data_IF_457048022569
#
_entry.id   IF_457048022569
#
_cell.length_a   1.000
_cell.length_b   1.000
_cell.length_c   1.000
_cell.angle_alpha   90.00
_cell.angle_beta   90.00
_cell.angle_gamma   90.00
#
_symmetry.space_group_name_H-M   'P 1'
#
loop_
_entity.id
_entity.type
_entity.pdbx_description
1 polymer ?
#
# COMPACT_ATOMS: atom_id res chain seq x y z
N UNK A 1 9.95 13.80 6.34
CA UNK A 1 9.89 12.63 5.50
C UNK A 1 8.58 12.70 5.21
N UNK A 2 7.53 13.53 3.96
CA UNK A 2 6.44 13.49 3.73
C UNK A 2 6.14 12.01 3.50
N UNK A 3 4.76 11.49 3.83
CA UNK A 3 3.90 10.27 3.58
C UNK A 3 4.43 9.79 1.88
N UNK A 4 3.74 11.22 1.27
CA UNK A 4 4.36 10.91 -0.35
C UNK A 4 5.60 10.73 -0.66
N UNK A 5 6.70 11.03 -0.12
CA UNK A 5 7.95 10.43 -0.40
C UNK A 5 8.78 9.67 0.27
N UNK A 6 7.56 8.44 1.33
CA UNK A 6 8.20 7.33 1.74
C UNK A 6 7.26 6.96 0.60
N UNK A 7 6.26 6.51 -0.11
CA UNK A 7 5.51 5.81 -0.74
C UNK A 7 5.91 5.36 -2.25
N UNK A 8 6.54 6.80 -2.54
CA UNK A 8 7.90 7.05 -4.00
C UNK A 8 8.87 6.25 -3.61
N UNK A 9 9.47 6.19 -2.42
CA UNK A 9 10.41 5.42 -1.86
C UNK A 9 10.14 3.42 -2.10
N UNK A 10 9.14 2.86 -1.36
CA UNK A 10 9.19 1.94 -1.66
C UNK A 10 8.38 1.42 -3.34
N UNK A 11 7.32 2.28 -3.91
CA UNK A 11 7.30 2.33 -5.42
C UNK A 11 8.82 1.88 -6.64
N UNK A 12 9.42 3.01 -6.57
CA UNK A 12 10.62 2.89 -7.09
C UNK A 12 11.29 1.31 -6.50
N UNK A 13 11.06 0.64 -5.59
CA UNK A 13 11.84 -0.11 -5.21
C UNK A 13 11.16 -1.46 -5.61
N UNK A 14 10.12 -1.29 -5.71
CA UNK A 14 9.01 -2.57 -6.99
C UNK A 14 10.15 -2.53 -8.46
N UNK A 15 10.29 -1.26 -8.91
CA UNK A 15 10.38 -1.35 -10.49
C UNK A 15 12.25 -1.74 -10.27
N UNK A 16 13.47 -2.02 -8.87
CA UNK A 16 13.87 -2.64 -9.03
C UNK A 16 13.87 -4.76 -8.96
N UNK A 17 12.48 -4.89 -8.67
CA UNK A 17 12.60 -6.27 -8.58
C UNK A 17 11.93 -7.05 -9.29
N UNK A 18 12.98 -7.62 -10.86
CA UNK A 18 12.83 -8.39 -11.70
C UNK A 18 13.15 -9.90 -11.10
N UNK A 19 12.34 -10.44 -10.50
CA UNK A 19 12.38 -11.53 -9.66
C UNK A 19 11.11 -12.53 -9.97
N UNK A 20 11.86 -14.07 -10.66
CA UNK A 20 11.37 -15.11 -11.08
C UNK A 20 11.10 -16.35 -10.02
N UNK A 21 11.90 -15.71 -8.76
CA UNK A 21 11.97 -17.07 -8.14
C UNK A 21 11.35 -16.78 -6.96
N UNK A 22 11.23 -17.65 -5.93
CA UNK A 22 9.98 -17.06 -4.81
C UNK A 22 10.33 -16.28 -3.43
N UNK A 23 11.17 -16.33 -3.17
CA UNK A 23 12.40 -15.21 -2.37
C UNK A 23 11.74 -13.58 -2.82
N UNK A 24 11.94 -13.69 -4.06
CA UNK A 24 12.15 -12.47 -4.95
C UNK A 24 10.30 -12.24 -4.90
N UNK A 25 9.40 -12.78 -4.99
CA UNK A 25 7.78 -12.72 -4.90
C UNK A 25 7.88 -11.98 -3.59
N UNK A 26 8.41 -13.09 -2.21
CA UNK A 26 8.05 -12.67 -1.01
C UNK A 26 8.92 -11.10 -0.88
N UNK A 27 9.84 -10.66 -1.47
CA UNK A 27 10.40 -9.44 -1.46
C UNK A 27 9.23 -8.53 -1.88
N UNK A 28 8.70 -8.63 -3.68
CA UNK A 28 8.13 -8.26 -3.99
C UNK A 28 6.79 -7.53 -3.06
N UNK A 29 5.97 -8.51 -2.71
CA UNK A 29 5.00 -8.86 -2.03
C UNK A 29 5.16 -7.62 -0.86
N UNK A 30 6.36 -8.20 0.23
CA UNK A 30 6.61 -6.86 0.77
C UNK A 30 6.07 -5.23 0.97
N UNK A 31 6.84 -5.06 -0.06
CA UNK A 31 7.49 -3.81 -0.87
C UNK A 31 6.12 -3.69 -1.16
N UNK A 32 4.85 -3.74 -1.77
CA UNK A 32 3.66 -3.76 -2.25
C UNK A 32 2.57 -3.65 -1.20
N UNK A 33 2.99 -4.72 -0.05
CA UNK A 33 2.48 -4.30 1.20
C UNK A 33 2.98 -2.74 2.05
N UNK A 34 3.66 -2.45 2.43
CA UNK A 34 4.07 -1.64 2.53
C UNK A 34 4.23 -0.69 1.80
N UNK A 35 3.91 0.03 0.28
CA UNK A 35 3.29 0.83 -0.48
C UNK A 35 2.13 0.68 -0.10
N UNK A 36 1.06 0.14 0.08
CA UNK A 36 -0.51 0.19 0.27
C UNK A 36 -0.50 1.09 1.32
N UNK A 37 0.20 0.54 2.97
CA UNK A 37 -0.04 1.37 4.00
C UNK A 37 0.35 2.55 3.96
N UNK A 38 1.56 2.80 2.96
CA UNK A 38 1.84 4.71 2.85
C UNK A 38 0.54 5.25 2.08
N UNK A 39 0.16 4.55 0.99
CA UNK A 39 -1.07 4.98 0.44
C UNK A 39 -2.23 5.19 1.05
N UNK A 40 -2.56 4.52 2.12
CA UNK A 40 -3.64 4.46 3.03
C UNK A 40 -2.99 6.00 3.92
N UNK A 41 -1.45 5.93 4.46
CA UNK A 41 -1.79 7.33 5.16
C UNK A 41 -1.68 8.72 4.07
N UNK A 42 -1.00 8.46 3.10
CA UNK A 42 -1.08 10.15 2.35
C UNK A 42 -2.84 10.21 1.89
N UNK A 43 -3.71 9.21 1.62
CA UNK A 43 -5.12 9.28 1.32
C UNK A 43 -5.74 10.09 2.98
N UNK A 44 -5.37 9.73 4.21
CA UNK A 44 -5.77 10.37 5.14
C UNK A 44 -5.27 11.47 5.35
N UNK A 45 -3.93 11.78 5.23
CA UNK A 45 -3.32 13.18 5.25
C UNK A 45 -4.51 14.37 4.26
N UNK A 46 -4.44 13.52 3.11
CA UNK A 46 -5.24 14.40 2.20
C UNK A 46 -7.08 14.73 2.33
N UNK A 47 -7.45 13.86 3.04
CA UNK A 47 -8.65 14.07 3.77
C UNK A 47 -9.35 14.45 4.56
N UNK A 48 -7.91 14.70 5.13
CA UNK A 48 -7.78 15.57 6.93
C UNK A 48 -7.52 17.17 6.13
N UNK A 49 -6.74 17.27 5.19
CA UNK A 49 -5.89 18.73 4.88
C UNK A 49 -7.30 19.21 3.65
N UNK A 50 -8.56 18.10 3.57
CA UNK A 50 -9.42 18.93 2.61
C UNK A 50 -11.04 18.89 3.20
N UNK A 51 -10.76 18.45 4.83
CA UNK A 51 -11.98 18.07 5.02
C UNK A 51 -13.03 19.64 5.43
N UNK A 52 -14.21 19.76 4.91
CA UNK A 52 -14.68 20.87 4.73
C UNK A 52 -14.97 22.02 3.75
N UNK A 53 -13.19 21.53 3.06
CA UNK A 53 -13.26 22.58 1.80
C UNK A 53 -13.36 21.68 0.00
N UNK A 54 -14.46 20.18 0.18
CA UNK A 54 -14.84 19.82 -1.29
C UNK A 54 -15.95 19.12 -0.42
N UNK A 55 -17.08 18.93 -1.60
CA UNK A 55 -18.21 18.93 -1.34
C UNK A 55 -18.30 17.43 -0.64
N UNK A 56 -20.11 16.53 -0.18
CA UNK A 56 -19.52 15.71 0.64
C UNK A 56 -19.66 13.97 -0.16
N UNK A 57 -19.39 14.56 -1.52
CA UNK A 57 -19.49 13.55 -2.30
C UNK A 57 -18.14 13.56 -2.57
N UNK A 58 -17.24 14.27 -3.06
CA UNK A 58 -15.73 14.40 -2.67
C UNK A 58 -15.32 13.31 -1.44
N UNK A 59 -15.72 14.09 -0.15
CA UNK A 59 -15.14 13.26 1.12
C UNK A 59 -15.18 11.90 1.36
N UNK A 60 -16.31 11.13 0.60
CA UNK A 60 -17.22 9.89 0.60
C UNK A 60 -16.37 9.22 0.05
N UNK A 61 -15.89 9.94 -1.60
CA UNK A 61 -14.94 9.44 -2.58
C UNK A 61 -13.61 9.09 -1.97
N UNK A 62 -13.03 10.45 -1.04
CA UNK A 62 -11.58 9.97 -0.35
C UNK A 62 -11.61 8.83 0.99
N UNK A 63 -13.12 8.98 1.84
CA UNK A 63 -12.65 8.22 2.84
C UNK A 63 -12.86 6.59 2.27
N UNK A 64 -13.32 6.11 0.86
CA UNK A 64 -13.53 4.88 0.19
C UNK A 64 -12.09 4.53 -0.27
N UNK A 65 -11.31 5.42 -0.70
CA UNK A 65 -10.20 5.46 -1.31
C UNK A 65 -9.24 4.80 -0.24
N UNK A 66 -9.54 5.44 1.15
CA UNK A 66 -9.09 5.37 2.01
C UNK A 66 -8.74 3.77 2.27
N UNK A 67 -9.93 3.44 2.85
CA UNK A 67 -10.49 1.94 3.07
C UNK A 67 -10.22 1.07 1.97
N UNK A 68 -10.18 1.16 0.62
CA UNK A 68 -9.30 -0.20 -0.27
C UNK A 68 -8.18 0.09 -0.56
N UNK A 69 -7.40 1.25 0.09
CA UNK A 69 -5.64 1.19 0.18
C UNK A 69 -5.81 0.43 1.21
N UNK A 70 -6.53 0.85 2.65
CA UNK A 70 -6.24 -0.64 3.76
C UNK A 70 -6.73 -1.80 3.36
N UNK A 71 -7.63 -2.39 2.68
CA UNK A 71 -7.87 -3.56 2.35
C UNK A 71 -7.24 -4.09 1.65
N UNK A 72 -6.55 -3.43 0.64
CA UNK A 72 -5.16 -4.04 0.05
C UNK A 72 -3.95 -4.16 0.73
N UNK A 73 -3.61 -2.91 1.65
CA UNK A 73 -2.31 -3.83 2.65
C UNK A 73 -2.92 -5.21 3.62
N UNK A 74 -3.99 -5.42 3.44
CA UNK A 74 -4.25 -6.56 4.00
C UNK A 74 -4.81 -8.17 3.46
N UNK A 75 -4.96 -7.73 1.91
CA UNK A 75 -4.74 -8.64 0.95
C UNK A 75 -2.99 -9.11 0.61
N UNK A 76 -2.41 -8.01 0.66
CA UNK A 76 -1.34 -8.44 0.82
C UNK A 76 -0.17 -8.88 1.87
N UNK A 77 -0.87 -8.84 2.97
CA UNK A 77 -0.07 -9.58 3.96
C UNK A 77 -0.67 -11.43 4.22
N UNK A 78 -1.86 -11.14 3.59
CA UNK A 78 -2.13 -12.73 3.59
C UNK A 78 -1.41 -13.18 2.64
N UNK A 79 -1.36 -12.69 1.26
CA UNK A 79 -0.46 -13.46 0.29
C UNK A 79 0.92 -13.48 0.67
N UNK A 80 1.56 -12.86 1.11
CA UNK A 80 3.14 -12.68 1.82
C UNK A 80 3.22 -13.77 3.05
N UNK A 81 2.11 -13.82 3.74
CA UNK A 81 2.01 -15.17 4.71
C UNK A 81 1.90 -16.40 3.91
N UNK A 82 1.31 -16.28 3.02
CA UNK A 82 1.06 -17.89 1.98
C UNK A 82 2.31 -18.04 1.22
N UNK A 83 2.78 -17.13 0.87
CA UNK A 83 4.25 -17.50 0.11
C UNK A 83 5.47 -17.96 1.35
N UNK A 84 5.01 -17.37 2.43
CA UNK A 84 6.02 -17.70 3.52
C UNK A 84 5.98 -19.36 4.26
N UNK A 85 4.51 -19.83 3.98
CA UNK A 85 4.68 -21.25 3.88
C UNK A 85 4.56 -22.62 3.56
N UNK A 86 4.81 -21.75 2.15
CA UNK A 86 5.23 -22.84 1.14
C UNK A 86 6.80 -23.14 1.01
N UNK A 87 7.76 -22.02 1.47
CA UNK A 87 8.84 -22.10 1.46
C UNK A 87 9.05 -23.05 2.43
N UNK A 88 8.68 -22.90 3.87
CA UNK A 88 9.09 -24.07 4.67
C UNK A 88 8.75 -25.29 4.87
N UNK A 89 8.20 -26.00 3.70
CA UNK A 89 8.20 -27.76 3.42
C UNK A 89 8.67 -28.17 2.55
#
# INVERSE_FOLDING_TARGET
>A
MSDIEALLRELRGLEAIRGAGPGEIAELLTKAKSAAGRWADVLYEIQESTQGLVGPRAEAALEFAFRRAEESYVELEIALADCSREHGR
#
